data_IF_105112177887
#
_entry.id   IF_105112177887
#
_cell.length_a   1.000
_cell.length_b   1.000
_cell.length_c   1.000
_cell.angle_alpha   90.00
_cell.angle_beta   90.00
_cell.angle_gamma   90.00
#
_symmetry.space_group_name_H-M   'P 1'
#
loop_
_entity.id
_entity.type
_entity.pdbx_description
1 polymer ?
#
# COMPACT_ATOMS: atom_id res chain seq x y z
N UNK A 1 41.30 20.57 49.75
CA UNK A 1 41.40 19.84 48.64
C UNK A 1 40.56 20.06 47.73
N UNK A 2 39.89 20.75 47.33
CA UNK A 2 38.18 20.98 46.48
C UNK A 2 38.72 21.45 44.91
N UNK A 3 39.18 21.22 44.33
CA UNK A 3 39.19 21.27 42.74
C UNK A 3 39.27 20.14 41.91
N UNK A 4 38.76 19.18 42.06
CA UNK A 4 39.01 18.12 41.05
C UNK A 4 36.82 17.81 40.84
N UNK A 5 36.05 18.34 42.04
CA UNK A 5 34.72 18.17 41.15
C UNK A 5 33.99 18.56 40.18
N UNK A 6 34.69 19.68 39.74
CA UNK A 6 34.21 20.29 38.42
C UNK A 6 34.18 19.82 37.14
N UNK A 7 35.12 18.65 36.99
CA UNK A 7 35.09 17.73 35.85
C UNK A 7 34.48 16.84 35.09
N UNK A 8 33.51 16.49 35.88
CA UNK A 8 32.21 15.18 35.36
C UNK A 8 31.18 15.42 35.71
N UNK A 9 31.11 16.85 35.27
CA UNK A 9 29.31 17.55 34.90
C UNK A 9 29.40 18.11 33.51
N UNK A 10 30.89 17.49 33.10
CA UNK A 10 31.01 18.84 31.65
C UNK A 10 30.68 17.36 29.96
N UNK A 11 30.73 16.05 30.88
CA UNK A 11 30.17 14.93 30.12
C UNK A 11 29.20 14.65 29.64
N UNK A 12 28.15 15.15 30.12
CA UNK A 12 27.11 14.42 29.83
C UNK A 12 26.03 15.22 29.29
N UNK A 13 25.77 15.94 28.14
CA UNK A 13 24.57 16.71 27.53
C UNK A 13 24.73 16.70 26.38
N UNK A 14 25.27 15.82 25.32
CA UNK A 14 25.36 15.59 23.96
C UNK A 14 23.64 15.06 23.99
N UNK A 15 22.45 16.09 23.85
CA UNK A 15 21.29 16.04 23.29
C UNK A 15 21.44 15.35 21.70
N UNK A 16 21.68 14.45 21.62
CA UNK A 16 20.78 13.42 20.42
C UNK A 16 19.25 13.09 20.49
N UNK A 17 19.13 14.35 19.88
CA UNK A 17 17.47 15.07 19.62
C UNK A 17 17.02 13.48 18.84
N UNK A 18 15.74 12.92 19.69
CA UNK A 18 15.29 11.45 18.89
C UNK A 18 14.90 12.13 17.22
N UNK A 19 15.69 11.65 16.69
CA UNK A 19 15.29 11.10 15.02
C UNK A 19 14.96 9.98 15.48
N UNK A 20 13.31 9.73 16.22
CA UNK A 20 12.52 8.91 15.55
C UNK A 20 12.05 9.07 13.98
N UNK A 21 13.34 8.64 13.42
CA UNK A 21 13.19 8.30 12.09
C UNK A 21 11.48 7.70 12.10
N UNK A 22 10.57 8.03 12.05
CA UNK A 22 9.09 7.31 11.09
C UNK A 22 9.52 7.06 10.10
N UNK A 23 10.16 5.64 9.81
CA UNK A 23 10.14 4.92 8.96
C UNK A 23 8.63 4.48 8.60
N UNK A 24 7.80 5.48 7.92
CA UNK A 24 6.60 4.50 7.16
C UNK A 24 7.34 3.31 6.70
N UNK A 25 7.19 1.94 7.23
CA UNK A 25 7.55 0.94 6.48
C UNK A 25 6.41 0.72 5.27
N UNK A 26 6.15 0.54 4.21
CA UNK A 26 5.49 0.77 3.51
C UNK A 26 5.75 -0.92 3.08
N UNK A 27 4.75 -1.82 3.67
CA UNK A 27 4.82 -3.00 3.41
C UNK A 27 3.95 -3.42 2.26
N UNK A 28 4.86 -4.19 1.23
CA UNK A 28 4.82 -4.35 -0.30
C UNK A 28 3.07 -5.80 -0.57
N UNK A 29 2.81 -4.91 -0.88
CA UNK A 29 1.31 -5.47 -0.70
C UNK A 29 1.17 -6.28 -2.42
N UNK A 30 1.24 -7.27 -1.98
CA UNK A 30 0.62 -8.52 -3.75
C UNK A 30 -0.19 -8.26 -4.53
N UNK A 31 0.06 -8.77 -5.58
CA UNK A 31 -1.23 -8.57 -6.60
C UNK A 31 -2.56 -9.37 -6.37
N UNK A 32 -3.49 -8.87 -6.21
CA UNK A 32 -4.69 -9.18 -5.92
C UNK A 32 -5.28 -10.16 -6.53
N UNK A 33 -5.41 -11.62 -6.35
CA UNK A 33 -6.14 -12.53 -7.10
C UNK A 33 -7.54 -12.26 -7.82
N UNK A 34 -7.55 -12.23 -9.27
CA UNK A 34 -8.62 -11.74 -10.51
C UNK A 34 -9.76 -12.44 -9.75
N UNK A 35 -10.17 -13.72 -9.06
CA UNK A 35 -11.17 -14.57 -8.80
C UNK A 35 -11.31 -14.63 -7.37
N UNK A 36 -12.95 -14.37 -6.65
CA UNK A 36 -13.39 -14.72 -5.25
C UNK A 36 -13.88 -15.78 -5.29
N UNK A 37 -12.94 -16.70 -5.25
CA UNK A 37 -13.30 -18.21 -4.67
C UNK A 37 -13.74 -18.32 -3.15
N UNK A 38 -13.72 -17.84 -2.20
CA UNK A 38 -15.18 -17.85 -1.57
C UNK A 38 -16.07 -17.63 -2.11
N UNK A 39 -16.34 -16.60 -2.69
CA UNK A 39 -17.79 -16.49 -3.29
C UNK A 39 -18.57 -17.25 -4.48
N UNK A 40 -17.22 -17.85 -4.97
CA UNK A 40 -18.18 -18.95 -6.10
C UNK A 40 -18.37 -20.58 -5.36
N UNK A 41 -17.51 -20.86 -3.70
CA UNK A 41 -17.79 -22.01 -3.01
C UNK A 41 -19.04 -21.50 -2.07
N UNK A 42 -19.34 -20.18 -2.07
CA UNK A 42 -20.80 -19.96 -1.06
C UNK A 42 -21.77 -20.03 -1.88
N UNK A 43 -21.46 -19.61 -3.49
CA UNK A 43 -22.62 -19.55 -4.56
C UNK A 43 -23.01 -21.12 -4.71
N UNK A 44 -22.17 -21.91 -5.20
CA UNK A 44 -22.75 -23.08 -5.36
C UNK A 44 -23.31 -23.89 -4.18
N UNK A 45 -22.91 -23.46 -2.92
CA UNK A 45 -23.93 -24.07 -1.74
C UNK A 45 -25.41 -23.52 -1.98
N UNK A 46 -25.73 -22.23 -2.41
CA UNK A 46 -26.92 -21.51 -2.14
C UNK A 46 -27.63 -21.62 -3.57
N UNK A 47 -27.04 -22.08 -4.63
CA UNK A 47 -27.75 -22.85 -6.18
C UNK A 47 -26.62 -23.56 -6.89
N UNK A 48 -26.71 -24.48 -6.62
CA UNK A 48 -25.71 -25.48 -6.63
C UNK A 48 -26.56 -25.67 -8.73
N UNK A 49 -27.14 -25.19 -9.21
CA UNK A 49 -27.94 -25.38 -10.33
C UNK A 49 -27.36 -24.35 -11.24
N UNK A 50 -26.99 -23.17 -10.91
CA UNK A 50 -27.30 -21.92 -11.38
C UNK A 50 -25.69 -21.39 -11.20
N UNK A 51 -24.95 -20.97 -12.45
CA UNK A 51 -23.54 -20.68 -12.60
C UNK A 51 -23.17 -19.25 -11.79
N UNK A 52 -22.25 -19.03 -11.48
CA UNK A 52 -21.89 -17.90 -10.31
C UNK A 52 -21.84 -16.77 -11.33
N UNK A 53 -22.70 -15.97 -11.12
CA UNK A 53 -22.41 -14.54 -11.48
C UNK A 53 -21.06 -13.94 -11.58
N UNK A 54 -21.45 -13.47 -13.19
CA UNK A 54 -19.73 -13.13 -13.40
C UNK A 54 -19.50 -11.66 -12.22
N UNK A 55 -18.11 -11.42 -12.14
CA UNK A 55 -17.94 -10.41 -11.02
C UNK A 55 -17.13 -9.17 -11.67
N UNK A 56 -17.33 -7.66 -11.75
CA UNK A 56 -16.61 -6.95 -12.44
C UNK A 56 -14.86 -7.29 -12.31
N UNK A 57 -14.54 -7.77 -11.13
CA UNK A 57 -12.96 -8.62 -11.17
C UNK A 57 -12.41 -9.42 -12.03
N UNK A 58 -13.37 -10.48 -12.65
CA UNK A 58 -13.22 -11.36 -13.47
C UNK A 58 -13.12 -10.67 -14.63
N UNK A 59 -13.92 -9.33 -15.04
CA UNK A 59 -13.43 -8.78 -16.10
C UNK A 59 -12.29 -7.83 -16.34
N UNK A 60 -11.76 -7.50 -15.11
CA UNK A 60 -10.36 -6.58 -15.20
C UNK A 60 -9.13 -7.29 -14.79
N UNK A 61 -8.24 -6.72 -15.31
CA UNK A 61 -6.81 -7.00 -15.03
C UNK A 61 -6.55 -6.94 -13.44
N UNK A 62 -5.85 -8.30 -13.12
CA UNK A 62 -5.61 -7.97 -11.84
C UNK A 62 -4.61 -6.34 -11.44
N UNK A 63 -4.97 -6.01 -10.14
CA UNK A 63 -4.06 -4.78 -9.24
C UNK A 63 -2.72 -5.22 -9.43
N UNK A 64 -1.90 -4.18 -10.23
CA UNK A 64 -0.21 -4.36 -10.14
C UNK A 64 -0.21 -4.30 -8.51
N UNK A 65 0.96 -4.82 -8.33
CA UNK A 65 1.54 -4.68 -6.80
C UNK A 65 2.11 -3.30 -6.68
N UNK A 66 1.82 -2.58 -5.03
CA UNK A 66 1.92 -1.54 -4.72
C UNK A 66 3.57 -1.53 -4.50
N UNK A 67 4.64 -0.61 -5.37
CA UNK A 67 5.56 -0.51 -4.57
C UNK A 67 6.18 0.19 -3.58
N UNK A 68 7.25 -0.27 -2.72
CA UNK A 68 7.28 0.22 -1.23
C UNK A 68 7.87 1.98 -1.12
N UNK A 69 8.34 1.85 -2.60
CA UNK A 69 9.14 3.59 -3.07
C UNK A 69 7.70 4.50 -3.34
N UNK A 70 7.98 5.75 -2.80
CA UNK A 70 7.03 6.50 -3.26
C UNK A 70 7.03 7.32 -4.85
N UNK A 71 6.32 6.80 -5.83
CA UNK A 71 6.76 7.24 -6.88
C UNK A 71 7.00 8.73 -7.40
N UNK A 72 7.92 8.96 -8.50
CA UNK A 72 7.83 10.58 -9.00
C UNK A 72 6.91 10.67 -9.89
N UNK A 73 5.96 9.61 -10.88
CA UNK A 73 5.38 10.29 -11.02
C UNK A 73 4.28 9.15 -10.99
N UNK A 74 2.76 9.48 -11.48
CA UNK A 74 1.62 8.47 -10.99
C UNK A 74 0.62 8.84 -12.23
N UNK A 75 0.59 7.25 -12.44
CA UNK A 75 -0.24 6.52 -13.82
C UNK A 75 -1.95 6.72 -13.58
N UNK A 76 -2.41 7.69 -14.00
CA UNK A 76 -3.62 8.25 -14.02
C UNK A 76 -4.31 7.79 -14.78
N UNK A 77 -5.71 7.26 -14.61
CA UNK A 77 -7.10 6.84 -15.84
C UNK A 77 -7.95 7.69 -15.81
N UNK A 78 -8.15 8.47 -16.69
CA UNK A 78 -9.98 9.20 -16.42
C UNK A 78 -10.57 8.18 -17.19
N UNK A 79 -11.88 8.24 -16.93
CA UNK A 79 -12.76 7.38 -17.85
C UNK A 79 -14.53 8.67 -17.45
N UNK A 80 -14.79 8.47 -18.75
CA UNK A 80 -15.89 8.86 -18.97
C UNK A 80 -16.93 8.26 -19.18
N UNK A 81 -18.25 8.14 -18.88
CA UNK A 81 -19.39 7.20 -18.82
C UNK A 81 -19.85 7.23 -20.48
N UNK A 82 -19.62 8.34 -21.41
CA UNK A 82 -19.78 8.12 -22.65
C UNK A 82 -18.60 8.66 -23.65
N UNK A 83 -17.73 8.65 -23.46
CA UNK A 83 -16.61 9.20 -24.06
C UNK A 83 -15.17 8.73 -24.19
N UNK A 84 -14.07 9.40 -24.29
CA UNK A 84 -12.86 8.56 -24.99
C UNK A 84 -12.17 8.23 -23.29
N UNK A 85 -11.72 7.50 -23.41
CA UNK A 85 -10.48 6.74 -22.25
C UNK A 85 -9.22 7.36 -22.61
N UNK A 86 -8.67 7.80 -20.96
CA UNK A 86 -7.50 8.27 -20.90
C UNK A 86 -6.70 7.58 -20.31
N UNK A 87 -6.37 6.44 -20.80
CA UNK A 87 -5.91 5.52 -19.64
C UNK A 87 -3.97 5.80 -19.76
N UNK A 88 -3.47 5.05 -18.86
CA UNK A 88 -2.08 5.02 -18.85
C UNK A 88 -0.91 6.27 -19.14
N UNK A 89 -1.62 7.34 -18.52
CA UNK A 89 -0.62 8.94 -19.05
C UNK A 89 -0.21 9.03 -17.56
N UNK A 90 1.19 9.29 -17.75
CA UNK A 90 1.93 9.60 -16.32
C UNK A 90 1.99 11.24 -16.10
N UNK A 91 1.60 11.38 -14.85
CA UNK A 91 1.74 13.15 -15.00
C UNK A 91 3.11 13.48 -13.71
#
# INVERSE_FOLDING_TARGET
MLRHAARRLATTRAAAAGRSSWVLSTAEVPAEAATNSTLVEAWKKVAPNIESPATPMSLMQPRPPTPAAIPSKLTVNFFLPYKSEIANKEV
#
